data_IF_609853184823
#
_entry.id   IF_609853184823
#
_cell.length_a   1.000
_cell.length_b   1.000
_cell.length_c   1.000
_cell.angle_alpha   90.00
_cell.angle_beta   90.00
_cell.angle_gamma   90.00
#
_symmetry.space_group_name_H-M   'P 1'
#
loop_
_entity.id
_entity.type
_entity.pdbx_description
1 polymer ?
#
# COMPACT_ATOMS: atom_id res chain seq x y z
N UNK A 1 -2.59 15.14 10.94
CA UNK A 1 -3.11 14.41 9.66
C UNK A 1 -2.54 13.63 9.26
N UNK A 2 -2.88 12.29 9.43
CA UNK A 2 -2.12 11.34 8.62
C UNK A 2 -1.83 10.69 7.50
N UNK A 3 -1.19 10.87 6.53
CA UNK A 3 -0.80 10.74 4.87
C UNK A 3 -1.77 8.98 4.65
N UNK A 4 -3.46 9.01 4.29
CA UNK A 4 -3.67 7.46 4.15
C UNK A 4 -3.92 7.23 3.08
N UNK A 5 -2.70 7.26 2.27
CA UNK A 5 -2.64 6.69 0.31
C UNK A 5 -1.78 5.84 0.70
N UNK A 6 -1.56 4.77 -0.72
CA UNK A 6 -1.23 4.20 -0.58
C UNK A 6 0.54 4.34 -1.35
N UNK A 7 0.62 5.40 -1.60
CA UNK A 7 1.93 6.12 -1.46
C UNK A 7 2.57 6.16 -0.10
N UNK A 8 1.98 5.84 0.76
CA UNK A 8 2.15 6.11 2.61
C UNK A 8 2.81 4.38 2.89
N UNK A 9 2.48 3.77 2.35
CA UNK A 9 3.07 2.32 2.24
C UNK A 9 3.72 2.03 1.35
N UNK A 10 4.12 2.63 0.26
CA UNK A 10 5.47 2.62 -0.72
C UNK A 10 6.71 3.16 0.11
N UNK A 11 6.35 4.42 0.21
CA UNK A 11 7.34 4.68 1.79
C UNK A 11 7.75 4.48 2.53
N UNK A 12 7.20 3.25 3.54
CA UNK A 12 8.00 2.56 3.98
C UNK A 12 8.44 1.39 3.64
N UNK A 13 8.21 1.19 2.86
CA UNK A 13 8.69 -0.54 1.96
C UNK A 13 9.99 -0.16 1.39
N UNK A 14 10.34 0.82 1.26
CA UNK A 14 11.64 1.40 0.32
C UNK A 14 12.12 2.52 1.39
N UNK A 15 11.89 1.84 2.99
CA UNK A 15 12.58 2.97 4.20
C UNK A 15 14.26 2.17 3.96
N UNK A 16 15.11 2.70 4.17
CA UNK A 16 16.80 2.19 4.71
C UNK A 16 16.81 1.02 5.50
N UNK A 17 17.24 0.05 5.92
CA UNK A 17 17.25 -0.83 6.37
C UNK A 17 16.89 -0.58 7.74
N UNK A 18 17.91 0.44 8.42
CA UNK A 18 17.58 0.42 9.82
C UNK A 18 16.71 1.14 10.45
N UNK A 19 16.00 2.25 9.25
CA UNK A 19 14.33 2.94 9.56
C UNK A 19 13.68 1.93 9.70
N UNK A 20 13.16 0.77 8.44
CA UNK A 20 12.04 -0.23 8.38
C UNK A 20 12.37 -1.30 9.60
N UNK A 21 13.95 -1.15 10.41
CA UNK A 21 13.38 -2.20 11.18
C UNK A 21 12.90 -1.34 12.43
N UNK A 22 13.50 0.00 12.32
CA UNK A 22 12.82 0.92 13.71
C UNK A 22 10.95 1.13 13.27
N UNK A 23 10.62 1.14 12.41
CA UNK A 23 8.95 0.90 12.02
C UNK A 23 9.18 -0.29 12.44
N UNK A 24 9.35 -1.26 12.29
CA UNK A 24 8.94 -2.69 12.62
C UNK A 24 8.63 -2.32 13.83
N UNK A 25 9.86 -2.20 14.92
CA UNK A 25 9.99 -2.24 16.22
C UNK A 25 8.16 -1.33 16.84
N UNK A 26 8.64 -0.38 16.02
CA UNK A 26 7.10 0.84 16.49
C UNK A 26 5.76 -0.11 16.53
N UNK A 27 5.69 -0.75 15.06
CA UNK A 27 4.63 -1.54 14.93
C UNK A 27 4.62 -3.03 15.94
N UNK A 28 5.29 -3.39 16.57
CA UNK A 28 5.02 -4.04 18.30
C UNK A 28 4.66 -3.92 18.89
N UNK A 29 4.59 -2.13 19.10
CA UNK A 29 3.91 -1.53 20.48
C UNK A 29 2.62 -1.19 20.12
N UNK A 30 2.30 -1.40 18.63
CA UNK A 30 0.51 -1.13 18.49
C UNK A 30 -0.33 -1.83 19.35
N UNK A 31 -1.10 -1.32 19.86
CA UNK A 31 -2.74 -2.24 20.25
C UNK A 31 -3.80 -2.04 19.16
N UNK A 32 -3.77 -1.39 18.27
CA UNK A 32 -4.53 -0.93 17.31
C UNK A 32 -5.23 -2.55 16.67
N UNK A 33 -5.76 -2.20 15.84
CA UNK A 33 -6.90 -3.78 15.06
C UNK A 33 -6.74 -5.06 15.74
N UNK A 34 -6.93 -4.79 17.14
CA UNK A 34 -6.67 -5.70 17.56
C UNK A 34 -5.68 -6.61 18.30
N UNK A 35 -4.27 -5.82 18.03
CA UNK A 35 -2.99 -6.18 17.84
C UNK A 35 -2.42 -6.89 16.48
N UNK A 36 -3.00 -6.90 15.62
CA UNK A 36 -3.28 -7.40 14.53
C UNK A 36 -1.41 -6.69 13.64
N UNK A 37 -1.63 -5.49 13.98
CA UNK A 37 -0.35 -4.50 13.58
C UNK A 37 0.81 -5.39 14.17
N UNK A 38 0.83 -5.24 15.58
CA UNK A 38 2.51 -5.79 16.29
C UNK A 38 2.23 -7.79 14.95
N UNK A 39 1.37 -8.00 15.67
CA UNK A 39 1.41 -9.57 15.31
C UNK A 39 1.96 -9.88 13.55
N UNK A 40 1.86 -8.77 12.85
CA UNK A 40 2.49 -8.52 11.42
C UNK A 40 4.63 -8.38 11.26
N UNK A 41 4.62 -7.34 12.18
CA UNK A 41 5.79 -7.03 12.50
C UNK A 41 6.56 -8.04 13.26
N UNK A 42 5.77 -9.04 14.21
CA UNK A 42 6.82 -10.19 15.26
C UNK A 42 6.80 -10.82 13.84
N UNK A 43 5.94 -11.54 12.83
CA UNK A 43 5.93 -12.30 11.46
C UNK A 43 6.94 -11.94 10.99
N UNK A 44 7.14 -10.98 10.63
CA UNK A 44 8.18 -10.27 9.83
C UNK A 44 9.96 -10.60 10.48
N UNK A 45 10.02 -9.74 11.60
CA UNK A 45 11.34 -10.31 12.48
C UNK A 45 11.46 -11.19 12.55
N UNK A 46 10.32 -12.56 13.17
CA UNK A 46 10.86 -13.53 13.02
C UNK A 46 11.82 -14.81 11.83
N UNK A 47 11.27 -14.08 10.75
CA UNK A 47 12.01 -14.96 9.74
C UNK A 47 13.62 -14.76 9.32
N UNK A 48 14.15 -15.59 8.64
CA UNK A 48 15.18 -15.65 8.55
C UNK A 48 15.74 -14.42 7.37
N UNK A 49 17.12 -13.70 7.81
CA UNK A 49 17.24 -12.64 6.59
C UNK A 49 17.14 -12.55 5.15
N UNK A 50 17.52 -13.99 4.89
CA UNK A 50 17.40 -14.10 3.27
C UNK A 50 15.53 -14.38 2.92
N UNK A 51 14.59 -14.51 3.70
CA UNK A 51 12.91 -14.78 3.60
C UNK A 51 12.48 -13.59 3.87
N UNK A 52 13.16 -12.43 4.67
CA UNK A 52 12.52 -11.21 5.32
C UNK A 52 13.12 -10.43 4.08
N UNK A 53 14.30 -10.50 3.25
CA UNK A 53 14.77 -10.11 1.94
C UNK A 53 13.67 -10.32 0.86
N UNK A 54 13.76 -11.57 0.82
CA UNK A 54 12.77 -12.10 0.02
C UNK A 54 10.71 -11.33 0.15
N UNK A 55 10.55 -11.20 1.43
CA UNK A 55 9.37 -10.87 1.25
C UNK A 55 9.61 -8.76 0.91
N UNK A 56 10.42 -8.62 1.70
CA UNK A 56 10.33 -7.34 1.32
C UNK A 56 10.77 -6.75 -0.49
N UNK A 57 11.25 -7.45 -1.09
CA UNK A 57 11.66 -6.92 -2.16
C UNK A 57 10.67 -7.22 -3.47
N UNK A 58 9.69 -8.57 -2.60
CA UNK A 58 8.47 -8.83 -3.76
C UNK A 58 7.60 -7.89 -3.56
N UNK A 59 7.32 -7.46 -1.92
CA UNK A 59 6.20 -6.09 -1.69
C UNK A 59 7.08 -5.11 -2.41
N UNK A 60 7.81 -4.68 -2.60
CA UNK A 60 8.37 -3.42 -3.77
C UNK A 60 8.08 -3.58 -4.80
N UNK A 61 8.39 -4.66 -5.70
CA UNK A 61 8.09 -5.54 -6.69
C UNK A 61 6.85 -5.16 -7.19
N UNK A 62 6.05 -5.50 -6.77
CA UNK A 62 4.26 -5.57 -6.27
C UNK A 62 3.63 -3.82 -6.64
N UNK A 63 4.56 -3.37 -5.97
CA UNK A 63 4.17 -1.88 -5.36
C UNK A 63 5.40 -0.76 -5.99
N UNK A 64 5.77 -0.97 -7.12
CA UNK A 64 6.41 -0.38 -7.73
C UNK A 64 5.81 0.86 -8.60
N UNK A 65 4.63 0.46 -9.40
CA UNK A 65 3.82 1.59 -10.12
C UNK A 65 3.44 3.07 -9.16
N UNK A 66 4.06 2.80 -7.82
CA UNK A 66 3.93 3.96 -6.85
C UNK A 66 4.87 4.42 -6.69
N UNK A 67 5.97 4.56 -7.66
CA UNK A 67 7.03 5.57 -7.58
C UNK A 67 6.88 6.38 -8.71
N UNK A 68 5.73 6.42 -9.08
CA UNK A 68 5.15 7.76 -10.33
C UNK A 68 4.44 8.77 -9.40
N UNK A 69 4.97 9.58 -9.73
CA UNK A 69 4.81 11.10 -8.94
C UNK A 69 2.95 11.53 -9.27
N UNK A 70 2.94 11.01 -10.67
CA UNK A 70 1.20 11.07 -11.26
C UNK A 70 0.48 9.94 -10.55
N UNK A 71 0.72 8.94 -10.35
CA UNK A 71 -0.13 7.65 -9.42
C UNK A 71 -0.43 8.07 -7.83
N UNK A 72 0.91 8.71 -7.71
CA UNK A 72 0.68 9.37 -5.99
C UNK A 72 -0.47 10.42 -6.05
N UNK A 73 -0.35 11.18 -6.95
CA UNK A 73 -1.19 12.67 -6.99
C UNK A 73 -2.74 11.49 -7.09
N UNK A 74 -3.00 11.10 -7.97
CA UNK A 74 -4.73 10.17 -8.15
C UNK A 74 -4.74 9.73 -7.50
N UNK A 75 -3.59 9.08 -6.21
CA UNK A 75 -4.37 7.88 -4.89
C UNK A 75 -3.90 9.02 -3.63
N UNK A 76 -3.82 10.42 -3.81
CA UNK A 76 -3.80 11.39 -2.72
C UNK A 76 -5.08 11.35 -1.84
N UNK A 77 -5.85 11.86 -3.41
CA UNK A 77 -6.84 12.42 -2.70
C UNK A 77 -8.24 11.73 -3.37
N UNK A 78 -9.34 11.68 -2.72
CA UNK A 78 -10.74 10.62 -3.03
C UNK A 78 -11.55 11.67 -2.35
N UNK A 79 -12.65 12.10 -3.48
CA UNK A 79 -13.85 13.23 -3.31
C UNK A 79 -14.80 11.84 -2.59
N UNK A 80 -14.67 11.03 -2.45
CA UNK A 80 -15.86 9.86 -1.98
C UNK A 80 -15.29 8.56 -1.44
N UNK A 81 -16.18 7.80 -0.31
CA UNK A 81 -15.28 6.46 0.32
C UNK A 81 -15.77 5.58 -0.49
N UNK A 82 -15.00 3.95 -0.81
CA UNK A 82 -15.51 3.29 -1.18
C UNK A 82 -16.71 2.36 -0.68
N UNK A 83 -17.08 3.06 0.92
CA UNK A 83 -18.11 2.59 1.44
C UNK A 83 -19.35 3.34 1.24
N UNK A 84 -19.42 4.31 0.43
CA UNK A 84 -20.44 5.16 0.33
C UNK A 84 -20.81 4.63 -1.49
N UNK A 85 -20.29 4.23 -1.83
CA UNK A 85 -20.59 3.26 -2.88
C UNK A 85 -21.43 2.37 -2.91
N UNK A 86 -21.76 1.30 -1.51
CA UNK A 86 -22.77 1.00 -1.31
C UNK A 86 -24.15 1.52 -0.89
N UNK A 87 -24.16 1.99 0.04
CA UNK A 87 -25.29 2.94 0.17
C UNK A 87 -26.03 4.13 -0.94
N UNK A 88 -25.53 4.28 -1.86
CA UNK A 88 -25.81 5.02 -2.85
C UNK A 88 -25.66 4.72 -4.11
N UNK A 89 -26.40 4.99 -5.46
CA UNK A 89 -26.15 4.93 -6.79
C UNK A 89 -25.32 6.11 -7.10
N UNK A 90 -23.82 5.20 -7.22
CA UNK A 90 -23.00 5.78 -7.71
C UNK A 90 -22.20 5.42 -8.66
N UNK A 91 -21.51 6.65 -10.08
CA UNK A 91 -20.81 6.64 -11.49
C UNK A 91 -19.32 6.61 -11.36
N UNK A 92 -18.63 5.82 -11.31
CA UNK A 92 -17.12 5.70 -11.21
C UNK A 92 -16.43 5.67 -12.02
N UNK A 93 -15.95 6.96 -12.80
CA UNK A 93 -15.33 6.95 -14.36
C UNK A 93 -13.63 6.51 -14.03
N UNK A 94 -13.00 5.68 -14.74
CA UNK A 94 -11.50 5.40 -14.50
C UNK A 94 -11.25 6.44 -16.47
N UNK A 95 -10.62 7.44 -16.34
CA UNK A 95 -9.75 7.48 -17.51
C UNK A 95 -8.68 7.15 -17.83
N UNK A 96 -7.82 6.01 -17.99
CA UNK A 96 -6.85 5.40 -18.76
C UNK A 96 -6.74 5.82 -20.55
N UNK A 97 -5.39 6.37 -20.83
CA UNK A 97 -5.53 6.06 -22.23
C UNK A 97 -5.05 4.61 -22.58
N UNK A 98 -5.28 3.80 -24.10
CA UNK A 98 -5.58 2.67 -23.94
C UNK A 98 -4.22 1.90 -23.99
N UNK A 99 -2.65 2.76 -24.07
CA UNK A 99 -1.84 2.53 -24.54
C UNK A 99 -0.95 2.31 -23.29
N UNK A 100 -1.85 2.53 -22.09
CA UNK A 100 -1.59 2.97 -20.26
C UNK A 100 -1.69 1.69 -19.67
N UNK A 101 -2.79 0.60 -20.29
CA UNK A 101 -3.55 -0.51 -19.63
C UNK A 101 -2.58 -1.41 -18.98
N UNK A 102 -1.73 -1.54 -19.82
CA UNK A 102 -1.24 -2.88 -19.48
C UNK A 102 -0.21 -2.34 -18.32
N UNK A 103 0.11 -0.92 -18.38
CA UNK A 103 1.15 -0.07 -17.30
C UNK A 103 0.76 -0.31 -15.66
N UNK A 104 -0.87 0.39 -15.89
CA UNK A 104 -1.69 0.50 -14.62
C UNK A 104 -2.65 -0.60 -14.53
N UNK A 105 -2.49 -1.44 -15.15
CA UNK A 105 -3.05 -2.98 -15.11
C UNK A 105 -3.35 -3.48 -13.36
N UNK A 106 -2.32 -3.56 -12.06
CA UNK A 106 -1.97 -3.74 -10.94
C UNK A 106 -3.19 -2.27 -10.52
N UNK A 107 -2.87 -1.05 -10.92
CA UNK A 107 -3.94 -0.54 -10.13
C UNK A 107 -5.32 -0.28 -10.48
N UNK A 108 -5.43 -0.62 -11.65
CA UNK A 108 -6.60 -0.89 -12.50
C UNK A 108 -7.70 -2.38 -11.53
N UNK A 109 -6.46 -3.17 -11.67
CA UNK A 109 -6.84 -4.64 -10.93
C UNK A 109 -7.71 -3.78 -8.87
N UNK A 110 -6.72 -3.19 -8.50
CA UNK A 110 -7.23 -2.78 -6.91
C UNK A 110 -8.13 -1.88 -6.89
N UNK A 111 -8.75 -1.18 -8.25
CA UNK A 111 -9.96 -0.69 -8.28
C UNK A 111 -11.35 -1.58 -8.24
N UNK A 112 -11.10 -2.73 -9.55
CA UNK A 112 -12.17 -3.21 -9.89
C UNK A 112 -12.33 -4.54 -9.00
N UNK A 113 -11.52 -5.05 -8.21
CA UNK A 113 -11.67 -6.50 -8.00
C UNK A 113 -11.85 -6.24 -6.40
N UNK A 114 -12.18 -5.70 -5.61
CA UNK A 114 -12.31 -4.82 -4.01
C UNK A 114 -14.12 -5.24 -4.13
#
# INVERSE_FOLDING_TARGET
MGRRHLGTLRHYLTLPPDAFAALLTSMQESTEAGGLIARAANRHLGKSDREAAGVLSAAQRHTHFLDSPRMISVLSHSDFRFCDLKSRKTTVFLVLPPDRLSTYSRWLRLLITQ
#
